data_IF_124954277315
#
_entry.id   IF_124954277315
#
_cell.length_a   1.000
_cell.length_b   1.000
_cell.length_c   1.000
_cell.angle_alpha   90.00
_cell.angle_beta   90.00
_cell.angle_gamma   90.00
#
_symmetry.space_group_name_H-M   'P 1'
#
loop_
_entity.id
_entity.type
_entity.pdbx_description
1 polymer ?
#
# COMPACT_ATOMS: atom_id res chain seq x y z
N UNK A 1 -4.98 -14.84 -14.32
CA UNK A 1 -3.95 -14.22 -14.57
C UNK A 1 -4.33 -12.67 -13.80
N UNK A 2 -5.36 -12.18 -13.88
CA UNK A 2 -5.72 -11.32 -12.46
C UNK A 2 -4.84 -11.24 -11.39
N UNK A 3 -6.02 -12.61 -10.56
CA UNK A 3 -5.22 -13.26 -9.29
C UNK A 3 -3.84 -13.22 -9.40
N UNK A 4 -3.21 -13.64 -10.15
CA UNK A 4 -1.54 -13.87 -10.00
C UNK A 4 -0.95 -12.65 -10.45
N UNK A 5 -1.18 -11.62 -11.10
CA UNK A 5 -1.09 -10.04 -10.44
C UNK A 5 -1.38 -9.58 -9.45
N UNK A 6 -2.42 -9.37 -8.63
CA UNK A 6 -2.93 -8.81 -7.66
C UNK A 6 -2.01 -9.77 -6.58
N UNK A 7 -1.76 -10.70 -6.74
CA UNK A 7 -0.96 -11.68 -5.35
C UNK A 7 0.32 -10.73 -5.35
N UNK A 8 1.28 -10.46 -6.83
CA UNK A 8 1.98 -10.04 -7.13
C UNK A 8 2.34 -8.63 -6.78
N UNK A 9 1.42 -7.38 -7.00
CA UNK A 9 1.13 -6.35 -6.39
C UNK A 9 0.90 -6.24 -4.72
N UNK A 10 0.67 -6.77 -4.54
CA UNK A 10 0.27 -6.92 -3.25
C UNK A 10 1.25 -7.14 -2.04
N UNK A 11 1.85 -8.31 -2.59
CA UNK A 11 3.53 -8.66 -1.69
C UNK A 11 4.72 -7.68 -2.42
N UNK A 12 4.86 -7.25 -3.34
CA UNK A 12 5.79 -6.55 -3.94
C UNK A 12 5.54 -5.15 -3.34
N UNK A 13 4.19 -4.39 -3.33
CA UNK A 13 3.86 -3.00 -2.67
C UNK A 13 3.64 -3.17 -1.41
N UNK A 14 2.38 -3.54 -0.85
CA UNK A 14 2.06 -3.49 0.15
C UNK A 14 2.71 -3.94 1.44
N UNK A 15 3.11 -5.53 1.40
CA UNK A 15 3.94 -5.93 1.99
C UNK A 15 5.68 -5.54 1.72
N UNK A 16 5.71 -5.40 0.85
CA UNK A 16 7.19 -4.67 0.81
C UNK A 16 7.66 -3.60 1.29
N UNK A 17 6.54 -2.40 1.24
CA UNK A 17 6.63 -1.13 1.97
C UNK A 17 6.26 -1.47 3.57
N UNK A 18 5.87 -2.31 3.90
CA UNK A 18 5.34 -2.38 4.98
C UNK A 18 6.85 -2.72 6.51
N UNK A 19 7.34 -3.51 5.07
CA UNK A 19 9.01 -4.41 5.48
C UNK A 19 9.87 -3.10 5.58
N UNK A 20 9.68 -1.71 4.50
CA UNK A 20 10.58 -0.87 4.66
C UNK A 20 10.51 0.08 5.99
N UNK A 21 8.66 0.79 6.28
CA UNK A 21 8.04 1.41 6.98
C UNK A 21 9.14 0.66 8.46
N UNK A 22 8.35 -0.66 8.79
CA UNK A 22 8.72 -1.16 10.26
C UNK A 22 10.49 -1.40 10.22
N UNK A 23 11.20 -0.90 9.18
CA UNK A 23 12.61 -0.53 9.08
C UNK A 23 13.28 1.33 9.56
N UNK A 24 12.13 1.50 8.86
CA UNK A 24 12.41 3.23 9.23
C UNK A 24 12.46 4.03 10.57
N UNK A 25 11.22 3.21 11.36
CA UNK A 25 10.87 3.28 12.97
C UNK A 25 12.06 2.52 13.64
N UNK A 26 13.16 2.27 12.96
CA UNK A 26 14.07 1.48 13.98
C UNK A 26 15.50 1.45 13.98
N UNK A 27 15.76 3.54 12.99
CA UNK A 27 16.74 3.85 12.86
C UNK A 27 16.70 4.94 13.72
N UNK A 28 18.60 4.94 14.04
CA UNK A 28 18.95 6.17 15.02
C UNK A 28 18.61 7.85 14.60
N UNK A 29 17.39 8.55 15.58
CA UNK A 29 16.98 9.81 14.59
C UNK A 29 18.48 10.38 15.07
N UNK A 30 19.63 10.41 15.33
CA UNK A 30 20.51 10.90 15.22
C UNK A 30 21.53 10.75 14.21
N UNK A 31 21.35 9.94 13.45
CA UNK A 31 21.99 9.38 12.29
C UNK A 31 21.87 10.64 10.74
N UNK A 32 22.75 11.24 10.91
CA UNK A 32 23.49 11.85 9.61
C UNK A 32 22.42 11.79 8.48
N UNK A 33 21.82 12.85 8.45
CA UNK A 33 20.78 12.38 6.88
C UNK A 33 19.68 11.83 7.45
N UNK A 34 19.15 11.97 8.33
CA UNK A 34 18.07 11.76 8.87
C UNK A 34 17.26 13.22 8.86
N UNK A 35 16.12 13.31 8.24
CA UNK A 35 15.52 14.40 8.39
C UNK A 35 13.99 14.55 9.20
N UNK A 36 13.83 16.02 9.67
CA UNK A 36 13.18 16.23 11.25
C UNK A 36 11.72 15.49 10.60
N UNK A 37 11.16 15.41 9.80
CA UNK A 37 10.41 14.70 9.86
C UNK A 37 9.85 13.36 10.34
N UNK A 38 11.37 12.48 10.01
CA UNK A 38 11.73 11.04 10.80
C UNK A 38 11.83 11.00 11.93
N UNK A 39 12.93 12.22 12.33
CA UNK A 39 13.01 12.31 13.87
C UNK A 39 11.51 12.35 14.58
N UNK A 40 10.50 13.15 14.24
CA UNK A 40 9.54 13.26 15.05
C UNK A 40 8.84 11.95 14.82
N UNK A 41 8.68 11.56 13.80
CA UNK A 41 8.28 10.01 13.66
C UNK A 41 8.95 9.12 14.58
N UNK A 42 9.99 9.00 14.38
CA UNK A 42 10.65 7.77 15.30
C UNK A 42 10.23 8.22 17.20
N UNK A 43 10.34 9.46 17.13
CA UNK A 43 10.34 10.15 18.52
C UNK A 43 9.06 10.23 18.95
N UNK A 44 7.55 10.07 17.90
CA UNK A 44 6.15 9.36 18.38
C UNK A 44 6.38 8.03 18.60
N UNK A 45 6.77 6.96 17.73
CA UNK A 45 6.44 6.04 17.62
C UNK A 45 7.25 5.21 19.48
N UNK A 46 8.70 5.78 19.19
CA UNK A 46 9.07 5.28 20.79
C UNK A 46 8.34 5.64 22.25
N UNK A 47 7.34 6.76 22.23
CA UNK A 47 6.08 6.63 23.22
C UNK A 47 5.31 5.68 23.08
N UNK A 48 5.08 5.44 21.77
CA UNK A 48 4.14 4.11 21.75
C UNK A 48 3.95 2.68 22.85
N UNK A 49 3.33 1.99 22.93
CA UNK A 49 3.32 1.07 23.62
C UNK A 49 3.49 -0.16 22.47
N UNK A 50 3.87 -1.68 22.67
CA UNK A 50 3.63 -2.76 21.77
C UNK A 50 2.51 -2.63 20.76
N UNK A 51 1.02 -2.72 21.51
CA UNK A 51 -0.27 -2.60 20.94
C UNK A 51 -0.61 -1.39 20.27
N UNK A 52 -0.01 -0.25 20.51
CA UNK A 52 -0.18 0.87 19.88
C UNK A 52 0.52 0.86 18.78
N UNK A 53 1.68 0.39 18.49
CA UNK A 53 2.53 0.53 17.36
C UNK A 53 2.16 -0.35 16.15
N UNK A 54 1.32 -1.69 16.80
CA UNK A 54 0.66 -2.67 16.03
C UNK A 54 -0.44 -1.99 15.40
N UNK A 55 -1.31 -1.35 16.08
CA UNK A 55 -2.28 -0.36 15.66
C UNK A 55 -2.24 0.65 14.72
N UNK A 56 -0.66 1.44 14.76
CA UNK A 56 -0.16 2.61 13.97
C UNK A 56 0.28 1.54 12.92
N UNK A 57 0.47 0.46 12.62
CA UNK A 57 1.23 -0.14 11.39
C UNK A 57 0.14 -0.40 10.56
N UNK A 58 -1.28 -1.33 11.58
CA UNK A 58 -2.12 -1.36 10.52
C UNK A 58 -3.18 -0.15 9.91
N UNK A 59 -2.83 1.03 10.56
CA UNK A 59 -3.37 2.28 9.79
C UNK A 59 -2.42 2.48 8.64
N UNK A 60 -0.96 2.23 8.46
CA UNK A 60 -0.45 2.40 7.59
C UNK A 60 -0.47 1.28 6.46
N UNK A 61 -0.69 -0.17 6.59
CA UNK A 61 -1.03 -0.80 6.21
C UNK A 61 -2.42 -0.37 5.60
N UNK A 62 -3.97 0.05 5.76
CA UNK A 62 -4.78 0.66 5.21
C UNK A 62 -4.57 1.18 4.41
N UNK A 63 -3.83 2.33 5.01
CA UNK A 63 -3.76 4.12 3.57
C UNK A 63 -3.08 3.39 2.73
N UNK A 64 -1.95 2.40 2.52
CA UNK A 64 -1.28 1.41 1.49
C UNK A 64 -2.32 0.91 0.64
N UNK A 65 -2.95 0.36 1.03
CA UNK A 65 -4.02 -0.61 0.25
C UNK A 65 -4.76 0.26 -0.25
N UNK A 66 -5.48 1.38 0.42
CA UNK A 66 -6.41 2.50 -0.36
C UNK A 66 -6.25 3.03 -1.27
N UNK A 67 -4.66 3.40 -1.09
CA UNK A 67 -4.11 4.00 -1.95
C UNK A 67 -3.66 3.39 -3.60
N UNK A 68 -3.43 2.19 -3.31
CA UNK A 68 -3.26 0.98 -4.62
C UNK A 68 -4.68 0.87 -4.90
N UNK A 69 -5.87 0.38 -3.81
CA UNK A 69 -7.59 0.40 -4.47
C UNK A 69 -7.48 1.44 -5.94
N UNK A 70 -7.31 2.81 -5.71
CA UNK A 70 -7.70 3.96 -5.90
C UNK A 70 -7.12 4.00 -7.22
N UNK A 71 -5.34 3.91 -7.47
CA UNK A 71 -4.92 3.65 -8.36
C UNK A 71 -5.35 2.61 -9.65
N UNK A 72 -6.04 1.59 -9.04
CA UNK A 72 -6.61 0.45 -9.27
C UNK A 72 -7.63 0.96 -10.24
N UNK A 73 -8.71 1.66 -9.48
CA UNK A 73 -9.51 2.21 -10.31
C UNK A 73 -9.68 2.98 -11.11
N UNK A 74 -8.53 4.33 -11.07
CA UNK A 74 -8.71 4.79 -12.39
C UNK A 74 -8.23 4.14 -13.28
N UNK A 75 -7.44 3.03 -13.14
CA UNK A 75 -6.77 2.04 -14.56
C UNK A 75 -7.61 1.53 -14.99
N UNK A 76 -8.95 1.10 -14.16
CA UNK A 76 -10.09 0.16 -13.99
C UNK A 76 -11.38 1.10 -15.18
N UNK A 77 -11.13 2.66 -15.47
CA UNK A 77 -11.55 3.69 -15.81
C UNK A 77 -12.92 3.60 -14.98
N UNK A 78 -13.10 3.30 -13.42
CA UNK A 78 -13.97 3.85 -12.41
C UNK A 78 -13.93 5.20 -12.16
N UNK A 79 -12.37 5.60 -12.13
CA UNK A 79 -12.44 7.43 -11.97
C UNK A 79 -11.97 8.01 -13.12
N UNK A 80 -12.97 9.19 -13.74
CA UNK A 80 -12.65 9.91 -14.43
C UNK A 80 -11.35 10.80 -13.95
N UNK A 81 -10.41 10.92 -14.70
CA UNK A 81 -8.92 11.60 -13.99
C UNK A 81 -9.41 12.41 -15.77
N UNK A 82 -9.70 13.74 -15.45
CA UNK A 82 -9.34 14.65 -16.54
C UNK A 82 -10.08 14.11 -18.17
N UNK A 83 -11.06 12.96 -17.83
CA UNK A 83 -11.78 12.48 -19.18
C UNK A 83 -10.53 11.50 -19.99
N UNK A 84 -9.87 11.29 -19.13
CA UNK A 84 -8.50 10.27 -19.72
C UNK A 84 -9.45 9.18 -19.62
N UNK A 85 -9.16 8.27 -20.40
CA UNK A 85 -9.69 6.97 -20.70
C UNK A 85 -8.03 5.89 -20.75
N UNK A 86 -8.18 5.12 -19.74
CA UNK A 86 -7.18 4.46 -19.55
C UNK A 86 -7.72 3.02 -19.55
N UNK A 87 -6.38 2.00 -19.90
CA UNK A 87 -6.78 0.67 -20.17
C UNK A 87 -5.87 0.18 -20.13
N UNK A 88 -5.53 -1.03 -19.17
CA UNK A 88 -4.90 -2.21 -18.92
C UNK A 88 -5.02 -3.37 -19.30
N UNK A 89 -3.96 -3.70 -19.67
CA UNK A 89 -3.81 -4.85 -20.76
C UNK A 89 -2.95 -6.08 -19.95
N UNK A 90 -3.23 -7.17 -19.20
CA UNK A 90 -1.86 -8.06 -18.72
C UNK A 90 -1.67 -9.53 -19.65
N UNK A 91 -0.35 -9.06 -20.12
CA UNK A 91 0.35 -9.87 -21.21
C UNK A 91 -0.44 -9.59 -22.20
N UNK A 92 -0.90 -8.68 -22.78
CA UNK A 92 -2.06 -8.25 -23.80
C UNK A 92 -3.11 -8.69 -23.77
N UNK A 93 -3.80 -9.27 -23.05
CA UNK A 93 -4.97 -9.64 -22.94
C UNK A 93 -6.17 -8.43 -21.77
N UNK A 94 -7.12 -8.34 -22.32
CA UNK A 94 -7.87 -7.36 -21.36
C UNK A 94 -8.65 -7.98 -20.16
N UNK A 95 -8.95 -7.11 -19.15
CA UNK A 95 -8.84 -7.86 -17.79
C UNK A 95 -10.32 -7.22 -17.01
N UNK A 96 -11.14 -7.25 -18.20
CA UNK A 96 -12.94 -6.55 -17.93
C UNK A 96 -12.84 -5.69 -16.70
N UNK A 97 -11.91 -4.62 -16.25
CA UNK A 97 -11.89 -3.60 -15.70
C UNK A 97 -11.85 -4.20 -13.85
N UNK A 98 -11.63 -5.14 -14.06
CA UNK A 98 -11.62 -5.54 -12.58
C UNK A 98 -10.43 -5.93 -11.55
N UNK A 99 -9.56 -4.97 -12.20
CA UNK A 99 -8.27 -4.84 -11.23
C UNK A 99 -7.75 -4.56 -9.60
N UNK A 100 -9.09 -3.40 -9.75
CA UNK A 100 -9.35 -2.84 -8.23
C UNK A 100 -10.39 -4.05 -7.59
N UNK A 101 -11.72 -4.50 -7.80
CA UNK A 101 -12.00 -5.70 -7.41
C UNK A 101 -11.66 -6.50 -6.96
N UNK A 102 -10.63 -7.53 -7.93
CA UNK A 102 -9.97 -8.27 -7.54
C UNK A 102 -8.63 -8.06 -6.58
N UNK A 103 -7.89 -7.10 -6.42
CA UNK A 103 -7.38 -6.60 -5.39
C UNK A 103 -8.11 -5.96 -4.05
N UNK A 104 -9.07 -5.81 -4.12
CA UNK A 104 -9.74 -5.73 -2.67
C UNK A 104 -10.63 -6.80 -2.55
N UNK A 105 -10.78 -7.89 -2.84
CA UNK A 105 -11.43 -9.44 -2.72
C UNK A 105 -10.35 -9.64 -2.02
N UNK A 106 -8.61 -10.00 -2.66
CA UNK A 106 -7.37 -10.86 -2.32
C UNK A 106 -7.68 -10.07 -0.81
N UNK A 107 -7.30 -8.90 -0.38
CA UNK A 107 -7.07 -8.67 0.52
C UNK A 107 -7.47 -8.48 1.89
N UNK A 108 -9.69 -8.84 1.66
CA UNK A 108 -10.72 -8.86 2.19
C UNK A 108 -10.13 -10.34 2.91
N UNK A 109 -9.77 -11.43 1.76
CA UNK A 109 -9.49 -12.83 1.92
C UNK A 109 -8.12 -13.06 3.05
N UNK A 110 -7.15 -12.05 3.34
CA UNK A 110 -5.92 -12.13 3.89
C UNK A 110 -6.16 -11.64 5.36
N UNK A 111 -7.51 -10.79 5.60
CA UNK A 111 -7.96 -10.42 6.88
C UNK A 111 -8.80 -11.12 7.46
N UNK A 112 -9.73 -12.11 6.86
CA UNK A 112 -10.38 -13.28 7.22
C UNK A 112 -9.49 -14.59 7.90
#
# INVERSE_FOLDING_TARGET
MIEQFIEGLYKNIVEGNMKLYKQFFLYDPNEEGTIEYWKNAIAFYDKLDDKDKEILFSIIKSTIVDTVSNVLAVLDGHEDIDRINVQVKLNGQENDSELQDAFLAYVEDLDE
#
